data_IF_342018618744
#
_entry.id   IF_342018618744
#
_cell.length_a   1.000
_cell.length_b   1.000
_cell.length_c   1.000
_cell.angle_alpha   90.00
_cell.angle_beta   90.00
_cell.angle_gamma   90.00
#
_symmetry.space_group_name_H-M   'P 1'
#
loop_
_entity.id
_entity.type
_entity.pdbx_description
1 polymer ?
#
# COMPACT_ATOMS: atom_id res chain seq x y z
N UNK A 1 4.19 -34.63 -21.63
CA UNK A 1 4.07 -34.20 -20.52
C UNK A 1 4.95 -32.87 -20.44
N UNK A 2 4.18 -31.61 -20.83
CA UNK A 2 4.87 -30.68 -20.21
C UNK A 2 5.55 -29.79 -19.14
N UNK A 3 6.62 -29.87 -18.56
CA UNK A 3 6.92 -29.59 -17.06
C UNK A 3 6.43 -28.37 -16.72
N UNK A 4 5.53 -28.09 -16.37
CA UNK A 4 4.66 -26.59 -15.86
C UNK A 4 5.62 -26.04 -14.90
N UNK A 5 6.33 -25.12 -15.72
CA UNK A 5 7.47 -24.21 -14.77
C UNK A 5 6.57 -23.78 -13.26
N UNK A 6 6.93 -23.67 -12.54
CA UNK A 6 6.15 -22.70 -11.43
C UNK A 6 5.87 -21.65 -12.19
N UNK A 7 4.39 -20.82 -12.26
CA UNK A 7 4.15 -19.32 -12.37
C UNK A 7 4.67 -18.74 -11.38
N UNK A 8 6.26 -18.11 -11.35
CA UNK A 8 6.56 -17.03 -10.60
C UNK A 8 5.74 -16.05 -11.35
N UNK A 9 5.52 -15.09 -10.22
CA UNK A 9 5.38 -13.41 -10.72
C UNK A 9 6.00 -12.68 -11.52
N UNK A 10 5.59 -12.52 -12.66
CA UNK A 10 6.59 -12.05 -13.52
C UNK A 10 7.37 -10.90 -13.18
N UNK A 11 8.47 -10.37 -13.09
CA UNK A 11 9.79 -9.66 -12.57
C UNK A 11 8.80 -7.87 -12.61
N UNK A 12 7.95 -7.71 -13.52
CA UNK A 12 7.84 -6.70 -14.02
C UNK A 12 6.36 -6.52 -12.78
N UNK A 13 5.52 -7.49 -12.39
CA UNK A 13 4.33 -7.51 -11.66
C UNK A 13 4.91 -7.49 -9.96
N UNK A 14 6.32 -7.88 -10.02
CA UNK A 14 6.87 -7.76 -8.50
C UNK A 14 6.95 -6.32 -8.39
N UNK A 15 7.51 -5.87 -9.18
CA UNK A 15 8.15 -4.38 -9.37
C UNK A 15 6.97 -3.79 -9.23
N UNK A 16 6.03 -3.59 -9.20
CA UNK A 16 4.63 -2.92 -9.29
C UNK A 16 4.18 -3.13 -7.66
N UNK A 17 4.02 -4.24 -7.34
CA UNK A 17 3.55 -4.79 -6.23
C UNK A 17 4.36 -3.86 -4.97
N UNK A 18 5.97 -3.97 -5.44
CA UNK A 18 6.95 -3.41 -4.64
C UNK A 18 6.71 -2.23 -4.46
N UNK A 19 6.51 -1.29 -5.90
CA UNK A 19 6.29 -0.01 -5.81
C UNK A 19 4.77 0.75 -4.82
N UNK A 20 3.94 -0.06 -5.44
CA UNK A 20 2.47 0.21 -4.79
C UNK A 20 2.96 0.43 -3.23
N UNK A 21 3.36 -1.13 -2.29
CA UNK A 21 3.42 -0.64 -1.27
C UNK A 21 4.57 -0.04 -0.04
N UNK A 22 5.97 0.02 -1.36
CA UNK A 22 6.65 1.72 -0.68
C UNK A 22 5.51 2.75 -0.75
N UNK A 23 4.70 3.12 -1.96
CA UNK A 23 4.02 4.36 -1.64
C UNK A 23 2.86 4.43 -0.41
N UNK A 24 2.11 3.04 -0.20
CA UNK A 24 1.90 3.10 1.21
C UNK A 24 2.59 3.03 2.22
N UNK A 25 3.49 2.52 1.99
CA UNK A 25 4.52 2.52 3.07
C UNK A 25 4.83 4.33 3.53
N UNK A 26 4.74 5.17 2.51
CA UNK A 26 5.09 6.62 2.74
C UNK A 26 3.92 7.31 3.14
N UNK A 27 2.47 7.09 2.21
CA UNK A 27 1.80 7.60 2.93
C UNK A 27 1.51 7.38 4.15
N UNK A 28 1.17 6.16 5.00
CA UNK A 28 1.31 5.75 6.40
C UNK A 28 2.39 6.61 7.17
N UNK A 29 3.82 7.11 6.79
CA UNK A 29 4.65 7.87 7.79
C UNK A 29 4.22 9.11 7.08
N UNK A 30 3.86 9.33 6.01
CA UNK A 30 3.14 10.82 5.80
C UNK A 30 2.00 11.28 7.12
N UNK A 31 1.24 10.18 6.76
CA UNK A 31 0.10 10.03 8.27
C UNK A 31 0.64 10.47 9.52
N UNK A 32 1.79 9.96 10.01
CA UNK A 32 2.32 9.31 11.03
C UNK A 32 2.81 11.02 11.33
N UNK A 33 3.66 11.53 10.50
CA UNK A 33 4.85 12.51 10.52
C UNK A 33 3.48 13.92 10.69
N UNK A 34 2.22 14.15 9.98
CA UNK A 34 1.55 15.11 9.85
C UNK A 34 0.82 14.68 11.32
N UNK A 35 1.07 13.99 12.10
CA UNK A 35 0.51 13.78 13.61
C UNK A 35 1.81 14.17 14.20
N UNK A 36 2.81 14.23 14.21
CA UNK A 36 4.13 14.56 14.91
C UNK A 36 4.00 15.35 15.08
N UNK A 37 4.20 16.44 13.70
CA UNK A 37 4.35 17.50 13.14
C UNK A 37 3.34 18.20 12.67
N UNK A 38 2.76 18.94 13.23
CA UNK A 38 1.41 19.77 12.71
C UNK A 38 2.11 20.73 11.58
N UNK A 39 1.75 20.51 10.23
CA UNK A 39 2.30 21.92 9.07
C UNK A 39 1.18 22.86 9.54
N UNK A 40 2.61 24.21 9.51
CA UNK A 40 1.76 25.44 9.97
C UNK A 40 0.45 25.71 9.11
N UNK A 41 -0.06 25.30 7.60
CA UNK A 41 -0.68 25.39 7.01
C UNK A 41 -2.04 25.09 7.18
N UNK A 42 -1.96 24.19 8.02
CA UNK A 42 -3.23 22.94 8.53
C UNK A 42 -3.66 23.51 9.53
N UNK A 43 -4.95 23.70 9.89
CA UNK A 43 -5.51 23.84 11.27
C UNK A 43 -6.06 23.42 12.17
N UNK A 44 -5.66 23.58 13.30
CA UNK A 44 -5.09 22.43 14.47
C UNK A 44 -6.19 20.97 14.88
N UNK A 45 -7.93 21.82 14.04
CA UNK A 45 -8.43 20.47 14.38
C UNK A 45 -9.13 19.62 12.72
N UNK A 46 -8.36 20.05 11.85
CA UNK A 46 -8.25 19.50 10.50
C UNK A 46 -7.22 18.68 10.83
N UNK A 47 -6.10 18.76 11.36
CA UNK A 47 -4.68 17.87 11.55
C UNK A 47 -4.83 16.37 11.29
N UNK A 48 -5.76 15.88 12.61
CA UNK A 48 -6.26 14.81 12.86
C UNK A 48 -6.80 14.06 11.95
N UNK A 49 -7.75 14.62 11.39
CA UNK A 49 -8.80 13.79 10.38
C UNK A 49 -7.95 13.75 9.13
N UNK A 50 -7.06 14.71 8.84
CA UNK A 50 -5.99 14.18 7.30
C UNK A 50 -5.30 12.97 7.68
N UNK A 51 -4.46 13.50 8.80
CA UNK A 51 -3.86 12.23 9.30
C UNK A 51 -4.12 10.91 9.49
N UNK A 52 -5.30 10.91 9.91
CA UNK A 52 -6.57 9.50 9.54
C UNK A 52 -6.94 9.09 8.61
N UNK A 53 -7.20 10.43 7.40
CA UNK A 53 -7.12 9.78 6.12
C UNK A 53 -6.18 9.58 5.37
N UNK A 54 -4.99 9.72 5.79
CA UNK A 54 -3.78 9.33 4.83
C UNK A 54 -3.52 7.98 5.26
N UNK A 55 -3.40 8.19 6.64
CA UNK A 55 -3.57 6.34 7.37
C UNK A 55 -4.49 5.29 6.34
N UNK A 56 -5.43 5.44 7.03
CA UNK A 56 -6.73 4.75 6.15
C UNK A 56 -6.43 4.33 4.53
N UNK A 57 -6.02 5.65 3.76
CA UNK A 57 -5.47 5.30 2.53
C UNK A 57 -4.30 4.12 2.17
N UNK A 58 -3.40 4.81 3.28
CA UNK A 58 -2.20 3.32 3.70
C UNK A 58 -2.77 2.26 3.90
N UNK A 59 -3.12 1.50 4.47
CA UNK A 59 -4.24 0.38 4.39
C UNK A 59 -4.91 -0.02 4.13
N UNK A 60 -5.41 0.70 2.98
CA UNK A 60 -6.74 0.58 2.11
C UNK A 60 -5.51 0.09 0.56
N UNK A 61 -4.64 0.37 0.50
CA UNK A 61 -3.54 0.31 0.07
C UNK A 61 -2.60 -0.77 -0.15
N UNK A 62 -2.38 -0.93 1.28
CA UNK A 62 -1.93 -2.52 1.81
C UNK A 62 -2.93 -3.37 1.68
N UNK A 63 -3.83 -3.39 1.87
CA UNK A 63 -4.92 -4.59 1.80
C UNK A 63 -5.45 -4.48 0.55
N UNK A 64 -5.47 -3.64 -0.19
CA UNK A 64 -5.17 -4.08 -1.90
C UNK A 64 -4.42 -4.84 -2.09
N UNK A 65 -3.34 -4.75 -2.22
CA UNK A 65 -1.79 -5.29 -2.62
C UNK A 65 -1.83 -6.86 -1.88
N UNK A 66 -2.12 -7.07 -0.45
CA UNK A 66 -2.43 -8.13 -0.26
C UNK A 66 -3.75 -8.67 -0.65
N UNK A 67 -4.91 -8.19 -1.22
CA UNK A 67 -5.44 -9.05 -2.01
C UNK A 67 -5.14 -9.13 -3.27
N UNK A 68 -4.75 -8.45 -4.12
CA UNK A 68 -4.15 -8.86 -5.30
C UNK A 68 -3.35 -9.73 -5.26
N UNK A 69 -2.45 -10.15 -4.45
CA UNK A 69 -1.57 -10.76 -4.18
C UNK A 69 -2.03 -12.40 -4.03
N UNK A 70 -3.13 -12.49 -3.03
CA UNK A 70 -4.19 -13.68 -3.03
C UNK A 70 -4.80 -13.92 -4.18
N UNK A 71 -5.73 -13.30 -4.83
CA UNK A 71 -6.50 -13.38 -5.77
C UNK A 71 -5.41 -14.43 -6.97
N UNK A 72 -4.34 -13.78 -7.19
CA UNK A 72 -2.55 -14.17 -8.04
C UNK A 72 -2.80 -15.66 -7.08
N UNK A 73 -2.43 -16.18 -6.04
CA UNK A 73 -1.62 -17.36 -5.50
C UNK A 73 -3.15 -17.92 -5.82
N UNK A 74 -4.85 -17.51 -5.72
CA UNK A 74 -5.65 -18.30 -5.69
C UNK A 74 -5.65 -19.00 -7.44
N UNK A 75 -5.73 -18.09 -8.57
CA UNK A 75 -5.69 -18.35 -9.83
C UNK A 75 -4.66 -19.18 -10.51
N UNK A 76 -4.03 -19.46 -9.27
CA UNK A 76 -2.65 -20.58 -9.95
C UNK A 76 -3.07 -21.93 -9.46
N UNK A 77 -3.91 -22.19 -8.46
CA UNK A 77 -4.58 -23.50 -8.16
C UNK A 77 -5.50 -23.94 -9.34
#
# INVERSE_FOLDING_TARGET
>A
MQAQAPRTLTPQQSLVLAALGFSALLMCAAGVWFWLQRPAWVDAHTAPYLALALALTGVADVAAIALLRWIWKRNQG
#
